data_IF_426726519764
#
_entry.id   IF_426726519764
#
_cell.length_a   1.000
_cell.length_b   1.000
_cell.length_c   1.000
_cell.angle_alpha   90.00
_cell.angle_beta   90.00
_cell.angle_gamma   90.00
#
_symmetry.space_group_name_H-M   'P 1'
#
loop_
_entity.id
_entity.type
_entity.pdbx_description
1 polymer ?
#
# COMPACT_ATOMS: atom_id res chain seq x y z
N UNK A 1 0.04 -41.92 48.08
CA UNK A 1 1.14 -42.07 46.71
C UNK A 1 0.16 -42.34 45.69
N UNK A 2 -0.32 -41.50 44.54
CA UNK A 2 -0.27 -40.25 44.51
C UNK A 2 -1.74 -39.16 43.46
N UNK A 3 -1.64 -38.27 43.18
CA UNK A 3 -3.25 -37.61 42.50
C UNK A 3 -2.94 -37.28 41.02
N UNK A 4 -4.15 -37.74 40.42
CA UNK A 4 -3.88 -37.59 38.65
C UNK A 4 -3.26 -36.22 38.75
N UNK A 5 -2.85 -35.70 37.83
CA UNK A 5 -2.45 -34.38 37.08
C UNK A 5 -3.32 -34.49 35.73
N UNK A 6 -4.51 -33.54 35.97
CA UNK A 6 -5.33 -32.81 34.88
C UNK A 6 -4.30 -31.93 34.31
N UNK A 7 -3.44 -31.99 33.45
CA UNK A 7 -2.57 -31.46 32.20
C UNK A 7 -3.51 -30.45 31.75
N UNK A 8 -4.24 -29.01 31.92
CA UNK A 8 -4.78 -28.06 31.08
C UNK A 8 -4.44 -27.94 29.49
N UNK A 9 -4.86 -27.94 28.78
CA UNK A 9 -4.16 -27.54 27.45
C UNK A 9 -4.40 -26.18 27.37
N UNK A 10 -3.35 -25.42 26.64
CA UNK A 10 -3.22 -24.07 26.66
C UNK A 10 -4.31 -23.77 25.85
N UNK A 11 -4.95 -22.65 26.14
CA UNK A 11 -6.40 -21.94 25.62
C UNK A 11 -5.77 -21.98 24.65
N UNK A 12 -6.04 -22.06 23.13
CA UNK A 12 -6.43 -21.08 22.06
C UNK A 12 -6.47 -20.13 22.20
N UNK A 13 -5.57 -19.04 21.25
CA UNK A 13 -5.40 -17.55 21.05
C UNK A 13 -6.57 -16.60 20.62
N UNK A 14 -8.07 -17.24 19.82
CA UNK A 14 -8.91 -17.06 19.62
C UNK A 14 -10.13 -16.85 20.67
N UNK A 15 -10.00 -17.36 22.17
CA UNK A 15 -10.68 -17.60 23.70
C UNK A 15 -10.16 -16.28 24.21
N UNK A 16 -9.64 -15.47 24.60
CA UNK A 16 -9.62 -14.47 24.94
C UNK A 16 -11.04 -13.37 24.82
N UNK A 17 -11.64 -13.71 25.38
CA UNK A 17 -12.50 -13.25 25.50
C UNK A 17 -12.44 -11.13 25.97
N UNK A 18 -12.77 -10.55 25.05
CA UNK A 18 -12.66 -8.98 25.06
C UNK A 18 -13.04 -8.69 26.10
N UNK A 19 -12.21 -8.17 27.03
CA UNK A 19 -12.46 -7.02 27.84
C UNK A 19 -12.59 -5.60 26.94
N UNK A 20 -13.95 -4.59 27.10
CA UNK A 20 -13.50 -3.23 26.76
C UNK A 20 -12.34 -2.69 27.22
N UNK A 21 -11.33 -2.65 27.03
CA UNK A 21 -9.98 -1.90 28.10
C UNK A 21 -9.94 -0.81 26.43
N UNK A 22 -10.47 0.13 26.94
CA UNK A 22 -9.49 1.42 26.44
C UNK A 22 -8.15 1.73 26.97
N UNK A 23 -7.59 0.86 26.86
CA UNK A 23 -6.04 1.19 27.29
C UNK A 23 -5.86 2.07 26.69
N UNK A 24 -5.19 3.07 27.81
CA UNK A 24 -4.83 4.22 27.82
C UNK A 24 -3.92 5.06 26.93
N UNK A 25 -4.13 4.80 25.59
CA UNK A 25 -3.77 5.53 24.14
C UNK A 25 -4.08 6.81 24.69
N UNK A 26 -2.86 7.58 24.57
CA UNK A 26 -2.99 9.19 24.75
C UNK A 26 -3.11 9.80 23.58
N UNK A 27 -4.45 9.44 22.65
CA UNK A 27 -5.42 10.13 21.70
C UNK A 27 -4.53 11.61 21.09
N UNK A 28 -3.75 12.58 22.09
CA UNK A 28 -3.27 13.67 22.24
C UNK A 28 -2.01 13.06 21.18
N UNK A 29 -1.48 12.51 20.98
CA UNK A 29 0.05 12.12 20.06
C UNK A 29 -0.43 11.79 18.59
N UNK A 30 -2.22 11.76 18.19
CA UNK A 30 -2.44 11.99 16.83
C UNK A 30 -2.60 13.18 16.81
N UNK A 31 -2.30 13.86 15.61
CA UNK A 31 -3.36 15.15 15.32
C UNK A 31 -4.47 15.08 15.11
N UNK A 32 -5.02 14.07 14.60
CA UNK A 32 -6.62 13.93 14.12
C UNK A 32 -7.34 12.85 14.94
N UNK A 33 -6.11 12.78 15.77
CA UNK A 33 -6.85 11.93 17.11
C UNK A 33 -7.34 10.16 16.64
N UNK A 34 -6.53 9.89 15.50
CA UNK A 34 -7.23 8.69 14.49
C UNK A 34 -5.31 7.89 15.19
N UNK A 35 -5.54 6.66 15.50
CA UNK A 35 -4.69 6.00 15.11
C UNK A 35 -4.64 4.68 14.04
N UNK A 36 -3.42 4.79 13.52
CA UNK A 36 -3.89 3.77 12.09
C UNK A 36 -3.75 2.16 12.89
N UNK A 37 -4.87 1.39 12.30
CA UNK A 37 -4.95 0.31 12.49
C UNK A 37 -3.94 -0.44 12.75
N UNK A 38 -2.80 -0.83 11.75
CA UNK A 38 -1.72 -1.56 11.13
C UNK A 38 -2.64 -3.13 10.56
N UNK A 39 -1.08 -3.57 10.61
CA UNK A 39 -1.72 -4.90 9.55
C UNK A 39 -2.46 -6.20 10.79
N UNK A 40 -3.53 -6.84 9.99
CA UNK A 40 -4.02 -7.54 10.03
C UNK A 40 -4.81 -9.11 10.31
N UNK A 41 -4.62 -9.92 10.80
CA UNK A 41 -4.91 -11.38 10.22
C UNK A 41 -6.79 -11.12 9.53
N UNK A 42 -6.99 -11.83 8.21
CA UNK A 42 -8.23 -11.84 8.05
C UNK A 42 -9.55 -11.97 9.15
N UNK A 43 -10.24 -11.91 9.09
CA UNK A 43 -11.74 -12.65 9.89
C UNK A 43 -11.58 -14.14 8.53
N UNK A 44 -11.25 -14.76 9.35
CA UNK A 44 -10.81 -16.50 8.15
C UNK A 44 -12.64 -16.99 8.00
N UNK A 45 -13.64 -16.76 8.86
CA UNK A 45 -14.60 -16.99 8.37
C UNK A 45 -15.49 -16.49 7.74
N UNK A 46 -14.61 -15.12 7.27
CA UNK A 46 -15.58 -14.44 6.20
C UNK A 46 -14.72 -14.75 4.74
N UNK A 47 -13.83 -15.38 4.94
CA UNK A 47 -12.61 -16.13 3.91
C UNK A 47 -13.85 -17.18 2.84
N UNK A 48 -14.17 -16.71 1.32
CA UNK A 48 -14.39 -17.39 0.82
C UNK A 48 -13.82 -18.27 -0.51
N UNK A 49 -14.21 -19.51 -0.15
CA UNK A 49 -12.89 -20.79 -0.85
C UNK A 49 -13.21 -20.47 -2.49
N UNK A 50 -11.97 -20.82 -3.43
CA UNK A 50 -11.78 -20.69 -4.31
C UNK A 50 -12.96 -21.10 -5.56
N UNK A 51 -14.01 -21.72 -4.74
CA UNK A 51 -15.57 -21.90 -6.02
C UNK A 51 -16.56 -20.98 -5.63
N UNK A 52 -16.24 -19.95 -4.86
CA UNK A 52 -17.04 -18.79 -4.91
C UNK A 52 -16.13 -17.77 -5.89
N UNK A 53 -15.10 -17.92 -6.12
CA UNK A 53 -14.46 -16.47 -6.95
C UNK A 53 -14.86 -16.46 -8.51
N UNK A 54 -14.75 -15.19 -9.25
CA UNK A 54 -15.22 -15.20 -10.69
C UNK A 54 -14.03 -16.35 -11.58
N UNK A 55 -14.98 -16.77 -12.44
CA UNK A 55 -14.22 -17.61 -13.38
C UNK A 55 -13.71 -16.17 -14.39
N UNK A 56 -14.53 -15.27 -14.89
CA UNK A 56 -13.91 -14.07 -15.27
C UNK A 56 -14.56 -12.62 -14.45
N UNK A 57 -14.34 -11.50 -14.53
CA UNK A 57 -14.37 -10.00 -14.23
C UNK A 57 -14.54 -9.63 -15.17
N UNK A 58 -15.43 -8.87 -15.10
CA UNK A 58 -15.79 -7.81 -16.19
C UNK A 58 -16.04 -6.11 -15.47
N UNK A 59 -16.00 -5.12 -15.96
CA UNK A 59 -15.89 -3.70 -15.80
C UNK A 59 -14.83 -3.06 -15.70
N UNK A 60 -14.96 -1.89 -15.23
CA UNK A 60 -13.68 -1.05 -15.62
C UNK A 60 -12.25 -1.19 -15.04
N UNK A 61 -12.59 -1.92 -13.79
CA UNK A 61 -11.35 -2.28 -13.15
C UNK A 61 -10.50 -3.56 -14.02
N UNK A 62 -11.14 -3.96 -14.86
CA UNK A 62 -10.30 -5.19 -16.36
C UNK A 62 -9.77 -4.31 -17.15
N UNK A 63 -8.60 -4.20 -17.50
CA UNK A 63 -7.91 -3.17 -18.11
C UNK A 63 -6.75 -3.70 -18.70
N UNK A 64 -6.53 -3.42 -20.00
CA UNK A 64 -4.81 -4.14 -20.37
C UNK A 64 -4.22 -2.62 -21.08
N UNK A 65 -2.72 -2.93 -20.93
CA UNK A 65 -2.08 -2.23 -20.81
C UNK A 65 -1.89 -1.17 -22.35
N UNK A 66 -2.43 -2.19 -23.42
CA UNK A 66 -2.87 -1.38 -25.06
C UNK A 66 -4.10 -0.53 -24.73
N UNK A 67 -4.51 -0.15 -23.93
CA UNK A 67 -5.51 0.93 -23.66
C UNK A 67 -5.38 2.04 -23.45
N UNK A 68 -3.94 2.11 -22.31
CA UNK A 68 -3.31 3.79 -22.20
C UNK A 68 -2.25 3.54 -23.17
N UNK A 69 -1.32 2.62 -23.21
CA UNK A 69 0.10 2.69 -24.14
C UNK A 69 0.10 3.69 -24.90
N UNK A 70 -0.85 3.94 -25.83
CA UNK A 70 -1.01 5.34 -26.79
C UNK A 70 -2.35 6.06 -26.36
N UNK A 71 -2.72 5.97 -25.30
CA UNK A 71 -4.08 6.92 -25.23
C UNK A 71 -3.38 7.86 -23.76
N UNK A 72 -2.33 8.68 -23.55
CA UNK A 72 -1.87 9.27 -22.43
C UNK A 72 -3.44 10.22 -21.65
N UNK A 73 -3.83 10.30 -22.44
CA UNK A 73 -5.23 11.49 -22.36
C UNK A 73 -6.31 10.73 -21.50
N UNK A 74 -6.19 8.97 -21.11
CA UNK A 74 -7.20 8.24 -20.78
C UNK A 74 -6.82 8.30 -18.70
N UNK A 75 -5.75 8.40 -18.93
CA UNK A 75 -4.93 8.30 -17.57
C UNK A 75 -3.52 9.71 -16.80
N UNK A 76 -3.68 10.80 -17.57
CA UNK A 76 -2.92 11.68 -17.43
C UNK A 76 -3.49 12.67 -17.26
N UNK A 77 -3.51 13.28 -15.76
CA UNK A 77 -3.53 14.80 -15.70
C UNK A 77 -2.32 15.70 -15.77
N UNK A 78 -2.72 16.67 -16.66
CA UNK A 78 -1.35 17.61 -16.55
C UNK A 78 -2.20 19.17 -15.55
N UNK A 79 -1.21 19.07 -14.80
CA UNK A 79 -2.14 20.45 -13.92
C UNK A 79 -1.59 21.61 -14.99
N UNK A 80 -3.12 22.71 -14.92
CA UNK A 80 -2.95 24.09 -15.55
C UNK A 80 -2.62 25.03 -14.79
N UNK A 81 -1.82 26.25 -14.74
CA UNK A 81 -1.59 27.09 -14.27
C UNK A 81 -2.74 27.59 -12.80
N UNK A 82 -3.76 27.60 -13.08
CA UNK A 82 -5.08 27.65 -12.06
C UNK A 82 -5.17 26.79 -11.13
N UNK A 83 -5.01 25.28 -11.18
CA UNK A 83 -4.66 24.21 -10.19
C UNK A 83 -3.37 24.44 -9.46
N UNK A 84 -2.35 24.77 -9.91
CA UNK A 84 -0.76 25.27 -9.77
C UNK A 84 -0.67 26.48 -8.36
N UNK A 85 -1.41 27.57 -9.27
CA UNK A 85 -1.66 28.63 -8.64
C UNK A 85 -2.64 28.35 -6.91
N UNK A 86 -3.72 27.93 -7.07
CA UNK A 86 -4.49 27.42 -5.88
C UNK A 86 -4.43 26.39 -5.15
N UNK A 87 -3.20 25.42 -5.48
CA UNK A 87 -2.17 24.48 -4.77
C UNK A 87 -1.31 25.81 -3.89
N UNK A 88 -0.44 26.31 -4.50
CA UNK A 88 0.60 26.82 -4.24
C UNK A 88 0.10 28.06 -3.10
N UNK A 89 -1.20 28.45 -3.36
CA UNK A 89 -1.33 29.35 -2.33
C UNK A 89 -2.00 29.14 -1.09
N UNK A 90 -2.82 27.96 -0.86
CA UNK A 90 -3.42 26.94 -0.10
C UNK A 90 -2.07 25.84 0.83
N UNK A 91 -0.88 26.22 0.01
CA UNK A 91 0.40 25.52 0.67
C UNK A 91 1.11 26.68 1.43
N UNK A 92 0.86 27.77 0.74
CA UNK A 92 1.56 28.72 1.80
C UNK A 92 0.72 29.19 2.85
N UNK A 93 -0.35 29.34 2.92
CA UNK A 93 -1.39 29.19 4.09
C UNK A 93 -1.22 28.79 5.13
N UNK A 94 -0.99 27.54 4.95
CA UNK A 94 -1.30 25.96 5.57
C UNK A 94 0.56 26.23 6.49
N UNK A 95 1.43 26.73 5.96
CA UNK A 95 3.09 26.45 6.18
C UNK A 95 2.94 27.73 6.69
N UNK A 96 2.16 28.78 6.91
CA UNK A 96 2.01 29.95 7.48
C UNK A 96 1.28 29.62 9.34
N UNK A 97 0.25 29.34 8.82
CA UNK A 97 -0.32 28.76 10.06
C UNK A 97 -0.07 27.73 10.67
N UNK A 98 1.42 27.84 10.80
CA UNK A 98 2.57 26.87 11.62
C UNK A 98 1.53 24.87 11.69
N UNK A 99 1.01 24.69 11.38
CA UNK A 99 0.20 23.21 11.89
C UNK A 99 1.08 22.34 11.32
N UNK A 100 1.67 21.58 11.45
CA UNK A 100 2.49 20.32 11.26
C UNK A 100 2.03 19.72 10.39
N UNK A 101 3.03 19.02 9.15
CA UNK A 101 2.35 18.04 8.17
C UNK A 101 1.51 17.05 8.62
N UNK A 102 1.85 16.17 10.16
CA UNK A 102 1.18 15.22 10.54
C UNK A 102 -0.18 15.88 10.70
N UNK A 103 -0.50 17.08 10.59
CA UNK A 103 -1.79 18.06 11.27
C UNK A 103 -2.86 17.74 10.25
N UNK A 104 -2.26 17.85 8.89
CA UNK A 104 -2.99 18.05 7.63
C UNK A 104 -4.15 17.45 7.50
N UNK A 105 -5.50 18.06 7.21
CA UNK A 105 -6.36 17.32 6.64
C UNK A 105 -7.21 18.18 5.94
N UNK A 106 -8.44 17.30 5.16
CA UNK A 106 -9.29 18.19 4.23
C UNK A 106 -10.19 20.00 5.04
N UNK A 107 -10.28 19.66 6.01
CA UNK A 107 -10.72 20.90 6.50
C UNK A 107 -9.54 22.15 7.10
N UNK A 108 -8.52 21.95 7.16
CA UNK A 108 -7.31 23.05 7.20
C UNK A 108 -6.88 23.00 5.85
N UNK A 109 -6.34 22.25 5.19
CA UNK A 109 -6.22 22.25 3.45
C UNK A 109 -7.23 22.08 2.67
N UNK A 110 -8.20 23.14 2.15
CA UNK A 110 -9.01 23.44 1.02
C UNK A 110 -8.92 23.94 0.01
N UNK A 111 -8.95 22.87 -1.13
CA UNK A 111 -9.17 23.39 -2.58
C UNK A 111 -10.45 23.47 -2.83
N UNK A 112 -10.95 25.02 -3.01
CA UNK A 112 -11.97 25.18 -3.67
C UNK A 112 -12.15 24.96 -4.82
N UNK A 113 -11.78 24.94 -5.95
CA UNK A 113 -11.65 24.40 -7.60
C UNK A 113 -11.34 23.09 -7.63
N UNK A 114 -10.18 22.67 -7.59
CA UNK A 114 -9.25 21.21 -7.75
C UNK A 114 -9.94 20.20 -6.99
N UNK A 115 -10.80 20.33 -5.64
CA UNK A 115 -11.64 19.52 -5.17
C UNK A 115 -12.97 18.53 -5.73
N UNK A 116 -13.22 19.50 -6.78
CA UNK A 116 -14.04 18.55 -7.81
C UNK A 116 -13.29 17.32 -8.52
N UNK A 117 -12.58 17.77 -9.40
CA UNK A 117 -11.88 16.79 -9.92
C UNK A 117 -11.03 15.81 -9.28
N UNK A 118 -10.68 16.10 -7.88
CA UNK A 118 -9.71 15.01 -6.89
C UNK A 118 -11.02 14.38 -6.23
N UNK A 119 -12.15 14.70 -6.20
CA UNK A 119 -13.43 13.62 -6.19
C UNK A 119 -13.99 12.54 -7.02
N UNK A 120 -13.36 13.34 -8.28
CA UNK A 120 -13.91 11.92 -9.37
C UNK A 120 -12.59 10.90 -9.73
N UNK A 121 -11.27 11.63 -9.41
CA UNK A 121 -10.22 11.35 -9.33
C UNK A 121 -10.08 9.88 -8.29
N UNK A 122 -10.78 10.23 -7.35
CA UNK A 122 -10.90 8.88 -6.06
C UNK A 122 -12.05 7.69 -6.33
N UNK A 123 -13.03 8.42 -7.03
CA UNK A 123 -13.93 7.46 -8.01
C UNK A 123 -13.22 6.63 -8.79
N UNK A 124 -12.06 6.61 -9.30
CA UNK A 124 -11.55 6.50 -10.76
C UNK A 124 -10.73 5.67 -9.92
N UNK A 125 -10.15 6.10 -9.03
CA UNK A 125 -8.85 5.10 -7.95
C UNK A 125 -9.66 3.61 -7.47
N UNK A 126 -10.87 4.24 -7.27
CA UNK A 126 -11.68 3.20 -6.17
C UNK A 126 -12.45 1.96 -6.79
N UNK A 127 -13.22 2.25 -8.15
CA UNK A 127 -14.02 1.99 -8.64
C UNK A 127 -14.20 1.65 -10.44
N UNK A 128 -13.00 2.74 -10.71
CA UNK A 128 -12.93 2.80 -12.30
C UNK A 128 -11.09 1.79 -12.40
N UNK A 129 -10.70 2.89 -13.11
CA UNK A 129 -9.13 1.86 -13.61
C UNK A 129 -7.91 1.88 -12.66
N UNK A 130 -8.61 2.50 -11.55
CA UNK A 130 -7.46 2.38 -10.11
C UNK A 130 -6.24 2.84 -10.16
N UNK A 131 -5.76 3.91 -10.98
CA UNK A 131 -4.59 4.60 -11.42
C UNK A 131 -4.74 6.01 -12.29
N UNK A 132 -3.70 7.14 -11.94
CA UNK A 132 -3.87 8.50 -12.77
C UNK A 132 -2.05 8.67 -12.60
N UNK A 133 -1.81 9.75 -13.26
CA UNK A 133 -0.15 9.85 -13.10
C UNK A 133 -1.05 11.84 -13.60
N UNK A 134 -0.70 12.55 -12.36
CA UNK A 134 -0.29 13.77 -12.48
C UNK A 134 0.79 14.42 -13.11
N UNK A 135 1.41 15.15 -13.90
CA UNK A 135 2.46 16.06 -14.27
C UNK A 135 2.37 17.68 -14.29
N UNK A 136 3.29 17.94 -14.28
CA UNK A 136 3.57 19.21 -14.30
C UNK A 136 3.78 19.80 -12.33
N UNK A 137 4.12 18.52 -11.35
CA UNK A 137 3.70 19.72 -9.86
C UNK A 137 4.91 20.05 -9.53
N UNK A 138 5.50 20.99 -9.44
CA UNK A 138 6.20 22.64 -9.20
C UNK A 138 7.81 22.16 -8.34
N UNK A 139 7.99 20.94 -7.99
CA UNK A 139 8.73 20.64 -7.16
C UNK A 139 10.16 21.24 -6.68
N UNK A 140 10.46 21.23 -8.13
CA UNK A 140 11.70 22.21 -8.16
C UNK A 140 11.95 23.97 -7.55
N UNK A 141 10.84 24.13 -7.90
CA UNK A 141 10.32 25.97 -7.80
C UNK A 141 10.06 25.81 -6.50
N UNK A 142 8.97 24.79 -5.67
CA UNK A 142 8.46 24.82 -4.21
C UNK A 142 10.11 24.48 -3.10
N UNK A 143 10.79 23.92 -3.77
CA UNK A 143 11.75 22.51 -3.17
C UNK A 143 10.85 21.99 -1.63
N UNK A 144 11.64 20.93 -1.23
CA UNK A 144 11.19 19.85 -0.52
C UNK A 144 9.64 20.17 0.29
N UNK A 145 10.26 21.63 1.06
CA UNK A 145 8.93 21.42 2.38
C UNK A 145 7.60 21.74 1.62
N UNK A 146 7.34 23.04 0.56
CA UNK A 146 6.20 23.61 0.22
C UNK A 146 6.02 22.32 -1.11
N UNK A 147 6.26 21.75 -1.83
CA UNK A 147 5.66 20.09 -2.21
C UNK A 147 5.74 18.93 -1.06
N UNK A 148 5.67 18.87 -0.22
CA UNK A 148 5.62 17.99 0.52
C UNK A 148 3.73 18.40 1.03
N UNK A 149 3.64 19.79 1.91
CA UNK A 149 2.88 20.02 2.38
C UNK A 149 1.66 20.33 1.04
N UNK A 150 1.60 20.81 -0.39
CA UNK A 150 1.02 20.88 -1.15
C UNK A 150 0.62 18.85 -1.76
N UNK A 151 1.61 18.22 -1.48
CA UNK A 151 1.14 16.83 -2.21
C UNK A 151 0.73 16.64 -1.04
N UNK A 152 0.40 16.31 0.08
CA UNK A 152 0.39 15.81 1.59
C UNK A 152 -1.19 16.51 1.42
N UNK A 153 -1.69 17.91 1.01
CA UNK A 153 -2.80 17.95 1.15
C UNK A 153 -3.97 17.75 -0.24
N UNK A 154 -3.36 17.36 -1.34
CA UNK A 154 -3.78 16.50 -2.38
C UNK A 154 -4.57 15.34 -1.97
N UNK A 155 -3.27 14.61 -1.23
CA UNK A 155 -3.66 13.34 -0.66
C UNK A 155 -5.15 13.51 0.30
N UNK A 156 -5.14 14.53 1.12
CA UNK A 156 -6.24 14.33 1.79
C UNK A 156 -7.89 14.51 0.96
N UNK A 157 -7.96 14.34 0.02
CA UNK A 157 -9.23 14.41 -0.83
C UNK A 157 -9.27 12.69 -1.44
N UNK A 158 -7.87 12.01 -1.49
CA UNK A 158 -8.03 10.82 -1.79
C UNK A 158 -8.19 9.51 -0.61
N UNK A 159 -7.94 10.29 0.94
CA UNK A 159 -7.76 9.25 1.90
C UNK A 159 -7.25 9.52 3.49
N UNK A 160 -7.58 8.70 4.28
CA UNK A 160 -6.63 9.31 5.37
C UNK A 160 -5.06 8.76 5.65
N UNK A 161 -4.28 9.59 5.72
CA UNK A 161 -2.75 9.23 5.70
C UNK A 161 -2.65 7.36 6.88
N UNK A 162 -1.92 6.56 6.44
CA UNK A 162 -1.59 5.75 7.38
C UNK A 162 -0.12 5.68 7.50
N UNK A 163 0.04 5.45 9.00
CA UNK A 163 1.53 5.12 9.03
C UNK A 163 1.99 3.99 7.76
N UNK A 164 3.17 3.99 7.30
CA UNK A 164 4.16 3.28 6.57
C UNK A 164 5.50 2.34 6.99
N UNK A 165 5.36 1.99 8.22
CA UNK A 165 6.96 1.64 8.88
C UNK A 165 6.96 1.84 10.21
N UNK A 166 7.03 0.90 11.23
CA UNK A 166 7.30 1.03 12.39
C UNK A 166 7.54 2.34 12.75
N UNK A 167 8.44 3.30 12.24
CA UNK A 167 8.94 5.15 12.83
C UNK A 167 7.61 5.42 13.09
N UNK A 168 6.52 5.23 11.93
CA UNK A 168 5.08 6.32 12.56
C UNK A 168 5.36 7.46 10.56
N UNK A 169 5.59 6.48 10.01
CA UNK A 169 6.22 7.57 8.79
C UNK A 169 4.50 7.66 8.00
N UNK A 170 3.92 8.56 7.95
CA UNK A 170 2.97 8.54 7.20
C UNK A 170 3.21 9.45 5.98
N UNK A 171 4.55 10.20 5.50
CA UNK A 171 5.50 10.85 4.57
C UNK A 171 6.47 9.75 4.88
N UNK A 172 6.42 9.26 3.42
CA UNK A 172 7.75 8.25 3.52
C UNK A 172 8.49 8.69 2.19
N UNK A 173 9.94 7.83 2.25
CA UNK A 173 10.69 8.58 1.19
C UNK A 173 10.74 7.04 0.51
N UNK A 174 10.67 6.72 -0.89
CA UNK A 174 11.87 6.08 -1.50
C UNK A 174 13.08 6.31 -1.88
N UNK A 175 14.12 5.92 -1.64
CA UNK A 175 15.37 6.45 -1.84
C UNK A 175 16.84 5.36 -1.37
N UNK A 176 17.38 5.28 -2.54
CA UNK A 176 18.22 4.22 -1.68
C UNK A 176 19.55 4.83 -0.79
N UNK A 177 19.30 4.14 0.49
CA UNK A 177 20.07 4.20 1.62
C UNK A 177 22.01 3.43 1.70
N UNK A 178 22.25 2.75 0.96
CA UNK A 178 23.40 2.04 0.82
C UNK A 178 23.23 0.68 1.49
N UNK A 179 21.35 0.35 2.06
CA UNK A 179 21.92 -1.29 2.01
C UNK A 179 21.75 -1.99 1.71
N UNK A 180 21.99 -3.50 2.06
CA UNK A 180 22.26 -4.86 1.58
C UNK A 180 20.59 -5.40 1.37
N UNK A 181 20.62 -5.72 0.01
CA UNK A 181 19.11 -5.78 -0.13
C UNK A 181 19.08 -7.22 -0.12
N UNK A 182 20.32 -7.90 -0.07
CA UNK A 182 20.14 -9.24 1.05
C UNK A 182 19.41 -9.33 2.09
N UNK A 183 19.89 -8.68 2.48
CA UNK A 183 19.68 -8.90 4.17
C UNK A 183 17.75 -8.95 4.17
N UNK A 184 17.15 -9.77 3.31
CA UNK A 184 15.83 -9.51 3.00
C UNK A 184 14.99 -9.78 4.80
N UNK A 185 15.35 -9.74 5.72
CA UNK A 185 14.87 -10.03 6.95
C UNK A 185 14.45 -8.59 7.91
N UNK A 186 15.26 -7.64 7.68
CA UNK A 186 16.23 -6.48 8.09
C UNK A 186 15.87 -5.33 7.25
N UNK A 187 16.30 -5.40 5.97
CA UNK A 187 16.52 -4.51 4.97
C UNK A 187 14.79 -4.61 4.15
N UNK A 188 14.16 -2.69 3.78
CA UNK A 188 12.81 -2.70 3.32
C UNK A 188 13.59 -2.57 1.56
N UNK A 189 13.28 -2.72 0.84
CA UNK A 189 13.01 -3.14 -0.29
C UNK A 189 13.49 -1.33 -0.66
N UNK A 190 12.32 -0.51 -0.85
CA UNK A 190 12.61 0.66 -0.95
C UNK A 190 13.87 1.51 -0.55
N UNK A 191 14.32 0.93 0.39
CA UNK A 191 15.51 1.86 1.07
C UNK A 191 17.10 1.33 0.14
N UNK A 192 16.99 0.98 -0.79
CA UNK A 192 18.04 0.29 -1.76
C UNK A 192 17.60 0.39 -3.41
N UNK A 193 18.32 -0.24 -4.16
CA UNK A 193 18.03 0.41 -5.61
C UNK A 193 18.15 -0.96 -6.26
N UNK A 194 17.58 -1.96 -5.20
CA UNK A 194 17.78 -3.08 -5.87
C UNK A 194 15.99 -3.66 -6.85
N UNK A 195 15.74 -4.38 -7.42
CA UNK A 195 14.61 -4.48 -8.29
C UNK A 195 13.26 -4.45 -7.12
N UNK A 196 11.93 -3.57 -7.35
CA UNK A 196 10.78 -4.19 -6.25
C UNK A 196 9.92 -5.29 -7.53
N UNK A 197 9.35 -6.04 -6.96
CA UNK A 197 8.49 -6.96 -7.63
C UNK A 197 7.30 -6.78 -7.90
N UNK A 198 6.42 -7.23 -8.07
CA UNK A 198 4.78 -6.78 -8.28
C UNK A 198 4.61 -7.34 -6.86
N UNK A 199 3.62 -6.29 -6.23
CA UNK A 199 3.17 -5.80 -4.88
C UNK A 199 1.97 -5.13 -4.70
N UNK A 200 1.18 -4.91 -4.22
CA UNK A 200 0.18 -3.94 -3.36
C UNK A 200 1.00 -3.82 -1.65
N UNK A 201 1.17 -2.66 -1.66
CA UNK A 201 1.23 -2.28 -0.44
C UNK A 201 0.23 -2.40 0.61
N UNK A 202 0.72 -2.52 1.99
CA UNK A 202 -0.40 -2.41 3.11
C UNK A 202 -1.26 -1.36 3.14
N UNK A 203 -2.46 -0.60 2.24
CA UNK A 203 -2.57 0.45 2.35
C UNK A 203 -4.23 0.87 1.22
N UNK A 204 -4.30 1.20 1.25
CA UNK A 204 -5.97 1.31 -0.10
C UNK A 204 -5.77 1.76 -0.91
N UNK A 205 -4.98 3.06 -1.41
CA UNK A 205 -4.05 4.26 -2.05
C UNK A 205 -2.57 4.37 -1.74
N UNK A 206 -1.78 4.13 -2.69
CA UNK A 206 -0.66 4.53 -2.59
C UNK A 206 -0.48 5.59 -3.41
N UNK A 207 0.61 6.92 -3.60
CA UNK A 207 1.11 7.67 -4.05
C UNK A 207 2.73 8.14 -4.07
N UNK A 208 3.04 8.09 -4.78
CA UNK A 208 4.35 8.15 -5.36
C UNK A 208 4.79 10.34 -5.93
N UNK A 209 5.16 10.85 -5.70
CA UNK A 209 6.20 11.95 -5.89
C UNK A 209 7.27 11.84 -6.34
N UNK A 210 8.16 12.26 -7.64
CA UNK A 210 8.87 12.36 -8.04
C UNK A 210 9.69 13.44 -8.00
N UNK A 211 10.90 13.38 -6.71
CA UNK A 211 11.64 14.95 -6.30
C UNK A 211 12.64 14.49 -7.18
N UNK A 212 13.53 13.47 -7.32
CA UNK A 212 14.71 13.26 -8.43
C UNK A 212 14.99 11.86 -8.98
N UNK A 213 15.40 11.68 -9.94
CA UNK A 213 15.28 10.33 -10.53
C UNK A 213 16.50 10.03 -10.94
N UNK A 214 16.82 8.27 -11.03
CA UNK A 214 18.14 7.65 -11.11
C UNK A 214 18.59 8.11 -12.31
N UNK A 215 20.07 7.95 -12.46
CA UNK A 215 20.60 8.14 -14.24
C UNK A 215 19.81 6.86 -14.80
N UNK A 216 19.59 5.96 -14.51
CA UNK A 216 19.26 4.55 -15.20
C UNK A 216 18.58 3.70 -14.47
N UNK A 217 16.99 3.46 -14.81
CA UNK A 217 16.07 2.61 -14.69
C UNK A 217 15.41 3.53 -13.33
N UNK A 218 14.80 2.11 -12.45
CA UNK A 218 13.78 2.82 -11.01
C UNK A 218 12.35 3.24 -11.52
N UNK A 219 12.24 2.88 -13.03
CA UNK A 219 10.92 2.98 -13.62
C UNK A 219 9.64 2.06 -13.52
N UNK A 220 8.98 2.27 -13.49
CA UNK A 220 7.58 2.10 -12.81
C UNK A 220 6.56 1.16 -13.56
N UNK A 221 6.42 0.39 -13.08
CA UNK A 221 5.25 -1.20 -13.67
C UNK A 221 3.78 -1.13 -13.00
N UNK A 222 3.07 -0.63 -13.51
CA UNK A 222 1.51 -1.38 -13.07
C UNK A 222 0.92 -2.22 -13.75
N UNK A 223 -0.20 -2.76 -13.38
CA UNK A 223 -0.90 -3.47 -13.91
C UNK A 223 -2.29 -4.04 -13.25
N UNK A 224 -3.65 -4.36 -13.92
CA UNK A 224 -4.73 -4.45 -13.10
C UNK A 224 -4.54 -6.22 -12.36
N UNK A 225 -4.93 -5.77 -11.25
CA UNK A 225 -4.64 -7.46 -10.70
C UNK A 225 -6.69 -8.30 -10.95
N UNK A 226 -7.60 -7.61 -12.04
CA UNK A 226 -8.48 -8.58 -12.13
C UNK A 226 -8.04 -9.24 -13.73
N UNK A 227 -7.45 -7.80 -14.27
CA UNK A 227 -6.45 -8.75 -15.99
C UNK A 227 -6.22 -10.03 -15.72
N UNK A 228 -4.83 -9.71 -14.36
CA UNK A 228 -3.83 -10.89 -14.44
C UNK A 228 -4.77 -12.38 -13.70
N UNK A 229 -6.06 -11.69 -12.79
CA UNK A 229 -6.94 -12.99 -12.04
C UNK A 229 -7.18 -13.75 -13.59
N UNK A 230 -8.00 -12.82 -14.26
CA UNK A 230 -8.45 -13.77 -15.34
C UNK A 230 -7.91 -14.33 -16.41
N UNK A 231 -6.31 -14.13 -16.30
CA UNK A 231 -5.68 -14.81 -17.05
C UNK A 231 -4.71 -15.94 -16.95
N UNK A 232 -4.88 -15.96 -15.06
CA UNK A 232 -4.44 -17.07 -14.52
C UNK A 232 -5.79 -17.82 -14.58
N UNK A 233 -7.29 -17.80 -14.44
CA UNK A 233 -8.29 -18.41 -14.22
C UNK A 233 -7.87 -19.50 -15.70
N UNK A 234 -7.58 -18.76 -16.80
CA UNK A 234 -7.83 -19.30 -18.10
C UNK A 234 -7.14 -20.20 -18.73
N UNK A 235 -5.74 -19.89 -18.32
CA UNK A 235 -4.20 -20.03 -18.04
C UNK A 235 -3.90 -21.59 -17.28
N UNK A 236 -3.83 -20.89 -15.88
CA UNK A 236 -3.29 -21.69 -15.14
C UNK A 236 -4.50 -21.44 -13.52
N UNK A 237 -5.74 -22.06 -14.12
CA UNK A 237 -6.37 -22.22 -12.50
C UNK A 237 -6.02 -22.70 -11.27
N UNK A 238 -5.43 -23.49 -11.71
CA UNK A 238 -3.93 -24.97 -10.64
C UNK A 238 -3.52 -23.29 -9.47
N UNK A 239 -2.71 -22.62 -10.39
CA UNK A 239 -2.61 -21.51 -9.18
C UNK A 239 -2.84 -20.35 -8.91
N UNK A 240 -4.56 -20.03 -9.96
CA UNK A 240 -5.61 -19.00 -9.13
C UNK A 240 -5.86 -19.88 -8.17
N UNK A 241 -6.18 -21.43 -7.61
CA UNK A 241 -7.11 -21.61 -6.83
C UNK A 241 -5.78 -21.99 -5.23
N UNK A 242 -4.25 -21.62 -5.56
CA UNK A 242 -3.36 -22.07 -4.66
C UNK A 242 -3.61 -20.43 -4.35
N UNK A 243 -3.29 -19.43 -4.86
CA UNK A 243 -3.13 -18.20 -4.39
C UNK A 243 -5.00 -17.86 -3.61
N UNK A 244 -5.43 -18.31 -3.39
CA UNK A 244 -6.67 -18.20 -2.62
C UNK A 244 -6.63 -18.98 -1.33
N UNK A 245 -5.92 -19.88 -1.23
CA UNK A 245 -6.02 -20.70 -0.06
C UNK A 245 -5.17 -19.51 0.70
N UNK A 246 -5.49 -19.89 2.64
CA UNK A 246 -5.60 -18.90 3.35
C UNK A 246 -4.06 -19.75 4.47
N UNK A 247 -3.18 -19.73 3.69
CA UNK A 247 -1.98 -20.76 4.25
C UNK A 247 -0.79 -19.66 3.38
N UNK A 248 -0.75 -19.03 2.77
CA UNK A 248 0.56 -17.99 2.80
C UNK A 248 0.71 -17.21 4.41
N UNK A 249 1.84 -17.08 4.42
CA UNK A 249 2.29 -16.07 5.77
C UNK A 249 3.12 -14.93 5.06
N UNK A 250 2.87 -13.92 5.51
CA UNK A 250 3.86 -12.55 5.42
C UNK A 250 4.28 -12.08 6.62
N UNK A 251 5.22 -11.76 6.71
CA UNK A 251 6.48 -11.23 7.71
C UNK A 251 6.13 -9.54 7.69
N UNK A 252 6.38 -9.43 9.07
CA UNK A 252 6.14 -8.32 9.37
C UNK A 252 7.08 -7.31 9.69
N UNK A 253 8.44 -7.87 9.25
CA UNK A 253 9.63 -7.62 9.39
C UNK A 253 10.24 -6.11 10.58
N UNK A 254 9.86 -7.15 11.85
CA UNK A 254 10.20 -6.85 12.97
C UNK A 254 9.41 -5.68 13.33
N UNK A 255 8.13 -5.05 12.52
CA UNK A 255 7.12 -4.29 12.56
C UNK A 255 5.99 -4.62 13.95
N UNK A 256 6.52 -5.11 14.88
CA UNK A 256 5.39 -6.47 15.62
C UNK A 256 5.00 -5.41 16.92
N UNK A 257 3.47 -5.20 17.17
CA UNK A 257 3.34 -4.66 18.42
C UNK A 257 2.98 -5.79 19.60
N UNK A 258 2.99 -5.25 21.07
CA UNK A 258 2.67 -5.77 22.22
C UNK A 258 1.71 -7.22 21.90
N UNK A 259 2.52 -7.73 21.92
CA UNK A 259 0.94 -9.27 21.61
C UNK A 259 0.61 -10.18 20.47
N UNK A 260 1.60 -9.44 19.54
CA UNK A 260 0.88 -9.77 18.07
C UNK A 260 1.94 -10.98 17.52
N UNK A 261 1.21 -11.79 16.62
CA UNK A 261 2.66 -12.54 15.56
C UNK A 261 3.02 -11.68 14.90
N UNK A 262 4.39 -12.36 14.57
CA UNK A 262 5.69 -11.46 13.67
C UNK A 262 5.38 -11.55 12.62
N UNK A 263 4.30 -12.56 12.23
CA UNK A 263 3.87 -12.63 10.82
C UNK A 263 2.35 -12.78 10.77
N UNK A 264 1.46 -12.36 9.56
CA UNK A 264 -0.09 -12.21 9.48
C UNK A 264 -0.11 -13.28 8.30
N UNK A 265 -1.12 -14.31 8.85
CA UNK A 265 -1.71 -15.97 7.62
C UNK A 265 -2.45 -15.14 7.08
N UNK A 266 -2.57 -15.25 5.49
CA UNK A 266 -3.74 -14.50 4.86
C UNK A 266 -3.79 -15.34 3.15
N UNK A 267 -4.76 -15.35 2.35
CA UNK A 267 -4.34 -15.69 1.31
C UNK A 267 -3.73 -14.29 0.17
N UNK A 268 -3.71 -14.43 -0.82
CA UNK A 268 -2.89 -13.73 -1.84
C UNK A 268 -4.09 -12.90 -2.51
N UNK A 269 -4.88 -13.53 -2.96
CA UNK A 269 -6.80 -13.08 -3.67
C UNK A 269 -7.41 -13.47 -2.70
N UNK A 270 -8.20 -12.19 -2.33
CA UNK A 270 -9.18 -12.79 -1.55
C UNK A 270 -10.87 -11.77 -2.07
N UNK A 271 -11.66 -12.07 -1.73
CA UNK A 271 -13.71 -11.47 -1.99
C UNK A 271 -13.76 -10.53 -1.60
N UNK A 272 -14.40 -9.15 -1.87
CA UNK A 272 -14.60 -8.18 -0.89
C UNK A 272 -16.16 -8.69 0.10
N UNK A 273 -16.24 -8.44 1.16
CA UNK A 273 -18.03 -9.02 1.51
C UNK A 273 -18.99 -8.52 1.14
N UNK A 274 -20.08 -9.34 1.87
CA UNK A 274 -21.50 -8.79 1.39
C UNK A 274 -21.66 -8.93 -0.51
N UNK A 275 -22.86 -8.92 -0.71
CA UNK A 275 -23.53 -9.21 -2.31
C UNK A 275 -22.27 -8.60 -3.12
N UNK A 276 -22.39 -10.01 -4.08
CA UNK A 276 -21.36 -9.48 -5.65
C UNK A 276 -19.82 -8.76 -5.29
N UNK A 277 -19.46 -8.65 -4.29
CA UNK A 277 -17.66 -8.68 -3.58
C UNK A 277 -16.90 -9.23 -4.75
N UNK A 278 -16.06 -7.80 -4.85
CA UNK A 278 -14.95 -7.65 -6.06
C UNK A 278 -13.83 -8.72 -5.52
N UNK A 279 -13.01 -9.30 -6.18
CA UNK A 279 -11.74 -9.70 -6.21
C UNK A 279 -10.50 -8.63 -5.49
N UNK A 280 -9.92 -8.94 -4.56
CA UNK A 280 -8.91 -8.23 -4.77
C UNK A 280 -8.00 -8.99 -3.77
N UNK A 281 -6.57 -8.04 -4.53
CA UNK A 281 -5.38 -8.49 -3.74
C UNK A 281 -5.00 -8.04 -2.94
N UNK A 282 -3.67 -8.57 -1.72
CA UNK A 282 -2.73 -7.66 -1.26
C UNK A 282 -1.66 -9.08 -1.02
N UNK A 283 -0.31 -8.67 -1.52
CA UNK A 283 0.70 -9.17 -2.28
C UNK A 283 1.97 -8.58 -2.00
N UNK A 284 2.90 -9.13 -1.36
CA UNK A 284 4.38 -9.00 -1.34
C UNK A 284 5.33 -9.88 -1.47
N UNK A 285 5.92 -10.56 -2.36
CA UNK A 285 6.66 -11.30 -2.41
C UNK A 285 8.00 -11.13 -1.06
N UNK A 286 8.31 -10.27 -0.94
CA UNK A 286 9.08 -10.12 -0.14
C UNK A 286 9.25 -10.18 1.30
N UNK A 287 8.10 -10.13 1.60
CA UNK A 287 7.31 -10.28 2.71
C UNK A 287 7.15 -12.26 3.06
N UNK A 288 6.78 -12.36 1.75
CA UNK A 288 7.13 -14.41 1.97
C UNK A 288 8.43 -14.74 2.20
N UNK A 289 9.33 -14.04 1.08
CA UNK A 289 10.37 -14.86 0.94
C UNK A 289 11.34 -14.31 2.45
N UNK A 290 10.64 -13.49 3.31
CA UNK A 290 11.76 -13.39 4.63
C UNK A 290 11.45 -14.25 5.48
N UNK A 291 10.28 -15.14 5.33
CA UNK A 291 10.06 -16.12 6.53
C UNK A 291 10.62 -17.39 6.93
N UNK A 292 11.51 -17.47 5.73
CA UNK A 292 12.92 -18.47 6.09
C UNK A 292 13.08 -19.10 7.76
N UNK A 293 13.48 -17.62 8.18
CA UNK A 293 14.11 -17.56 9.42
C UNK A 293 13.01 -18.49 10.62
N UNK A 294 11.83 -17.98 10.05
CA UNK A 294 10.40 -19.07 10.99
C UNK A 294 9.99 -20.43 10.15
N UNK A 295 10.34 -20.41 9.17
CA UNK A 295 10.17 -21.95 8.51
C UNK A 295 11.21 -23.10 9.06
N UNK A 296 12.35 -22.38 9.10
CA UNK A 296 13.39 -23.11 9.10
C UNK A 296 13.64 -23.51 11.46
N UNK A 297 13.12 -22.81 11.62
CA UNK A 297 13.10 -22.78 13.10
C UNK A 297 11.79 -23.63 13.48
N UNK A 298 10.73 -24.20 12.46
CA UNK A 298 9.39 -24.68 12.85
C UNK A 298 8.43 -23.68 13.43
N UNK A 299 8.38 -22.48 13.32
CA UNK A 299 7.09 -21.92 13.66
C UNK A 299 6.27 -21.81 12.91
N UNK A 300 6.40 -21.87 11.64
CA UNK A 300 5.52 -22.29 10.85
C UNK A 300 5.89 -23.08 9.65
N UNK A 301 4.98 -23.45 8.48
CA UNK A 301 5.46 -24.28 7.51
C UNK A 301 6.38 -23.55 6.34
N UNK A 302 7.02 -24.64 5.43
CA UNK A 302 7.75 -23.86 4.74
C UNK A 302 6.91 -23.96 3.43
N UNK A 303 7.36 -23.14 1.68
CA UNK A 303 6.74 -23.05 0.95
C UNK A 303 6.67 -24.40 0.51
N UNK A 304 4.96 -24.40 0.22
CA UNK A 304 4.76 -25.22 -0.50
C UNK A 304 5.31 -25.40 -2.39
N UNK A 305 5.73 -26.55 -2.69
CA UNK A 305 5.83 -26.64 -3.90
C UNK A 305 5.24 -25.70 -5.29
N UNK A 306 3.77 -25.65 -4.88
CA UNK A 306 2.81 -24.82 -5.43
C UNK A 306 2.61 -23.62 -5.05
N UNK A 307 3.29 -23.29 -3.88
CA UNK A 307 3.56 -21.72 -3.70
C UNK A 307 4.52 -21.12 -4.01
N UNK A 308 5.15 -22.32 -4.65
CA UNK A 308 6.92 -21.87 -5.18
C UNK A 308 6.34 -21.52 -6.49
N UNK A 309 5.68 -22.16 -7.23
CA UNK A 309 5.57 -21.94 -8.46
C UNK A 309 4.46 -20.82 -8.58
N UNK A 310 3.24 -20.51 -8.10
CA UNK A 310 2.69 -19.41 -8.01
C UNK A 310 2.58 -18.41 -7.66
N UNK A 311 3.86 -18.09 -7.20
CA UNK A 311 4.82 -16.82 -6.63
C UNK A 311 5.60 -16.88 -8.42
N UNK A 312 5.99 -17.72 -9.02
CA UNK A 312 6.67 -17.48 -10.22
C UNK A 312 6.03 -16.67 -11.41
N UNK A 313 4.52 -17.89 -11.01
CA UNK A 313 3.63 -17.51 -12.01
C UNK A 313 3.16 -16.26 -12.34
N UNK A 314 2.66 -15.69 -10.84
CA UNK A 314 2.13 -14.15 -10.62
C UNK A 314 2.72 -13.50 -11.22
N UNK A 315 4.36 -13.50 -11.26
CA UNK A 315 4.83 -12.06 -11.51
C UNK A 315 5.24 -12.14 -12.78
N UNK A 316 5.49 -13.57 -13.15
CA UNK A 316 5.47 -13.53 -14.34
C UNK A 316 4.15 -13.35 -15.96
N UNK A 317 3.16 -13.46 -15.09
CA UNK A 317 1.85 -13.19 -15.86
C UNK A 317 1.65 -11.41 -15.47
N UNK A 318 2.33 -10.78 -13.99
CA UNK A 318 2.29 -9.58 -13.87
C UNK A 318 2.90 -8.66 -14.82
N UNK A 319 4.22 -9.30 -15.81
CA UNK A 319 5.18 -8.82 -16.20
C UNK A 319 4.91 -8.37 -17.74
N UNK A 320 4.30 -9.59 -17.93
CA UNK A 320 3.65 -9.55 -19.60
C UNK A 320 2.60 -8.68 -19.82
N UNK A 321 1.78 -8.14 -18.90
CA UNK A 321 0.24 -8.08 -18.55
C UNK A 321 0.82 -6.15 -18.06
N UNK A 322 2.02 -5.85 -18.16
CA UNK A 322 1.98 -4.41 -17.16
C UNK A 322 2.15 -3.04 -18.24
N UNK A 323 1.39 -2.07 -17.94
CA UNK A 323 1.86 -0.78 -18.28
C UNK A 323 2.84 -0.13 -17.65
N UNK A 324 4.53 0.11 -18.61
CA UNK A 324 5.44 0.79 -18.47
C UNK A 324 5.02 2.23 -17.90
N UNK A 325 5.96 2.46 -16.94
CA UNK A 325 5.58 4.37 -17.28
C UNK A 325 7.04 4.67 -16.54
N UNK A 326 7.45 6.15 -16.58
CA UNK A 326 8.52 6.70 -16.62
C UNK A 326 8.37 7.82 -15.48
N UNK A 327 8.33 8.15 -14.52
CA UNK A 327 7.91 9.43 -13.77
C UNK A 327 8.95 10.19 -14.19
N UNK A 328 8.49 11.62 -14.39
CA UNK A 328 9.37 12.76 -15.07
C UNK A 328 9.40 13.52 -13.30
N UNK A 329 10.38 14.52 -13.14
CA UNK A 329 10.80 15.05 -11.76
C UNK A 329 9.05 16.17 -12.07
N UNK A 330 8.39 16.00 -10.62
CA UNK A 330 7.07 16.71 -10.42
C UNK A 330 6.25 15.47 -11.04
N UNK A 331 6.42 14.39 -11.31
CA UNK A 331 5.41 13.92 -11.43
C UNK A 331 4.75 12.80 -10.05
N UNK A 332 3.12 13.06 -10.49
CA UNK A 332 2.76 12.32 -9.08
C UNK A 332 1.95 10.98 -9.49
N UNK A 333 2.12 9.72 -9.36
CA UNK A 333 1.16 8.28 -9.53
C UNK A 333 0.55 7.95 -8.53
N UNK A 334 -0.64 8.17 -8.69
CA UNK A 334 -1.72 7.55 -7.89
C UNK A 334 -1.99 6.07 -7.79
N UNK A 335 -2.44 5.10 -7.46
CA UNK A 335 -3.07 3.54 -7.93
C UNK A 335 -3.73 2.96 -6.44
N UNK A 336 -4.52 2.54 -6.96
CA UNK A 336 -5.26 1.27 -5.70
C UNK A 336 -4.85 0.45 -5.32
N UNK A 337 -4.25 -0.47 -4.50
CA UNK A 337 -3.76 -1.63 -3.80
C UNK A 337 -5.25 -2.59 -4.31
N UNK A 338 -5.97 -2.48 -4.03
CA UNK A 338 -6.94 -3.10 -3.94
C UNK A 338 -7.33 -4.01 -5.51
N UNK A 339 -7.26 -3.34 -6.04
CA UNK A 339 -7.08 -3.84 -7.75
C UNK A 339 -6.07 -3.40 -8.87
N UNK A 340 -5.21 -2.72 -8.16
CA UNK A 340 -3.51 -2.48 -9.27
C UNK A 340 -2.09 -3.01 -8.17
N UNK A 341 -1.80 -4.26 -8.96
CA UNK A 341 -0.48 -4.52 -8.58
C UNK A 341 0.64 -3.17 -9.38
N UNK A 342 2.26 -3.32 -8.16
CA UNK A 342 2.71 -2.67 -9.06
C UNK A 342 3.94 -2.83 -8.76
N UNK A 343 5.11 -2.68 -9.54
CA UNK A 343 6.64 -2.82 -9.20
C UNK A 343 7.86 -1.44 -9.49
N UNK A 344 9.09 -2.17 -9.50
CA UNK A 344 9.47 -0.81 -9.80
C UNK A 344 11.06 -1.70 -9.96
N UNK A 345 11.66 -1.62 -11.57
CA UNK A 345 12.85 -1.91 -12.10
C UNK A 345 14.01 -1.45 -11.17
N UNK A 346 15.60 -2.22 -11.08
CA UNK A 346 16.41 -2.06 -10.26
C UNK A 346 16.86 -0.98 -11.04
N UNK A 347 18.08 0.09 -10.55
CA UNK A 347 18.43 1.37 -10.88
C UNK A 347 19.44 1.65 -10.59
N UNK A 348 20.56 2.54 -11.22
CA UNK A 348 21.97 3.31 -10.79
C UNK A 348 21.51 4.92 -10.60
N UNK A 349 22.06 5.32 -9.31
CA UNK A 349 22.27 6.44 -8.76
C UNK A 349 22.82 7.51 -9.70
N UNK A 350 23.07 8.48 -9.84
CA UNK A 350 23.99 9.86 -10.45
C UNK A 350 25.21 9.81 -9.13
N UNK A 351 26.38 9.61 -9.56
CA UNK A 351 27.26 9.74 -8.94
C UNK A 351 26.87 11.19 -7.46
N UNK A 352 28.09 11.20 -6.74
CA UNK A 352 27.79 12.44 -6.06
C UNK A 352 28.62 13.97 -6.76
N UNK A 353 28.30 14.63 -6.93
CA UNK A 353 27.01 15.48 -6.14
C UNK A 353 26.14 15.87 -6.96
N UNK A 354 25.54 15.33 -7.80
CA UNK A 354 24.12 14.80 -7.95
C UNK A 354 23.45 14.31 -7.25
N UNK A 355 22.28 14.73 -7.21
CA UNK A 355 20.73 13.89 -6.41
C UNK A 355 20.40 12.91 -6.32
N UNK A 356 20.58 11.78 -5.80
CA UNK A 356 20.13 10.35 -5.87
C UNK A 356 18.41 10.32 -6.13
N UNK A 357 18.08 9.09 -6.88
CA UNK A 357 16.55 9.19 -6.32
C UNK A 357 15.76 9.45 -5.85
N UNK A 358 15.12 9.71 -5.50
CA UNK A 358 14.27 10.28 -4.59
C UNK A 358 12.72 10.32 -5.08
N UNK A 359 11.74 9.60 -4.31
CA UNK A 359 10.37 9.77 -4.36
C UNK A 359 9.83 9.79 -3.09
N UNK A 360 8.67 10.87 -2.76
CA UNK A 360 7.83 11.09 -1.68
C UNK A 360 6.48 10.46 -2.14
N UNK A 361 6.25 8.90 -0.63
CA UNK A 361 5.70 8.12 -0.84
C UNK A 361 4.44 8.63 0.21
N UNK A 362 2.88 8.44 -0.28
CA UNK A 362 1.91 8.45 0.50
C UNK A 362 1.47 7.08 0.45
N UNK A 363 0.50 6.61 1.80
CA UNK A 363 -0.36 5.52 1.76
C UNK A 363 -1.31 6.05 2.51
N UNK A 364 -2.72 5.82 2.00
CA UNK A 364 -3.80 6.17 1.99
C UNK A 364 -4.97 5.30 2.07
N UNK A 365 -5.72 5.15 3.61
CA UNK A 365 -7.07 4.14 3.59
C UNK A 365 -8.26 5.17 3.23
N UNK A 366 -8.94 4.11 2.69
CA UNK A 366 -10.06 4.59 2.29
C UNK A 366 -11.57 3.76 2.77
N UNK A 367 -12.21 3.91 4.27
CA UNK A 367 -12.63 3.47 5.11
C UNK A 367 -13.98 3.27 3.85
N UNK A 368 -14.88 1.60 4.71
CA UNK A 368 -15.91 1.20 3.71
C UNK A 368 -17.07 2.71 4.16
N UNK A 369 -17.59 3.15 4.85
CA UNK A 369 -18.48 4.08 4.98
C UNK A 369 -18.34 5.51 4.09
N UNK A 370 -16.93 5.71 3.07
CA UNK A 370 -16.53 6.85 2.46
C UNK A 370 -16.25 6.00 1.27
N UNK A 371 -16.93 5.01 0.71
CA UNK A 371 -16.87 4.46 -0.54
C UNK A 371 -15.32 3.65 -0.77
N UNK A 372 -14.75 3.09 0.03
CA UNK A 372 -14.01 2.00 0.52
C UNK A 372 -14.36 0.85 -0.05
N UNK A 373 -13.32 -0.40 -0.17
CA UNK A 373 -14.09 -1.62 -0.56
C UNK A 373 -14.38 -2.03 0.79
N UNK A 374 -15.26 -3.31 1.09
CA UNK A 374 -15.61 -4.09 2.15
C UNK A 374 -14.91 -5.17 2.60
N UNK A 375 -13.86 -5.07 3.30
CA UNK A 375 -12.63 -5.76 3.24
C UNK A 375 -12.93 -6.84 4.40
N UNK A 376 -12.87 -8.13 4.42
CA UNK A 376 -13.19 -9.02 5.21
C UNK A 376 -11.77 -8.71 6.89
N UNK A 377 -11.55 -7.76 7.10
CA UNK A 377 -10.72 -7.37 7.95
C UNK A 377 -11.65 -6.64 9.36
N UNK A 378 -11.74 -6.98 10.56
CA UNK A 378 -12.21 -6.34 11.55
C UNK A 378 -11.85 -4.75 11.81
N UNK A 379 -10.93 -4.09 10.66
CA UNK A 379 -10.67 -2.52 10.61
C UNK A 379 -11.44 -2.27 9.08
N UNK A 380 -12.40 -3.33 8.75
CA UNK A 380 -12.62 -2.40 7.26
C UNK A 380 -13.50 -1.02 7.14
N UNK A 381 -13.70 -0.53 8.72
CA UNK A 381 -15.13 0.35 9.08
C UNK A 381 -14.13 1.82 9.24
N UNK A 382 -12.83 0.92 9.31
CA UNK A 382 -12.12 2.18 10.40
C UNK A 382 -11.33 3.62 9.66
N UNK A 383 -11.18 4.48 9.71
CA UNK A 383 -10.90 5.52 9.25
C UNK A 383 -9.49 5.67 8.35
N UNK A 384 -8.83 5.21 9.30
CA UNK A 384 -7.20 4.67 8.83
C UNK A 384 -6.93 3.08 8.96
N UNK A 385 -7.81 2.38 8.49
CA UNK A 385 -7.20 0.62 8.31
C UNK A 385 -6.38 0.32 7.69
N UNK A 386 -5.93 -0.71 7.85
CA UNK A 386 -4.26 -1.03 6.95
C UNK A 386 -2.97 -0.41 7.67
N UNK A 387 -2.47 0.08 6.69
CA UNK A 387 -0.91 0.57 7.41
C UNK A 387 0.03 -0.34 7.99
N UNK A 388 0.86 0.34 8.58
CA UNK A 388 1.86 -0.63 9.88
C UNK A 388 1.86 0.71 10.79
N UNK A 389 1.16 -0.26 11.73
CA UNK A 389 0.93 0.71 13.43
C UNK A 389 2.31 -0.75 14.30
N UNK A 390 3.01 0.12 14.96
CA UNK A 390 4.05 -0.08 15.92
C UNK A 390 3.37 0.17 17.40
N UNK A 391 3.09 -0.56 18.17
CA UNK A 391 2.44 0.21 19.39
C UNK A 391 1.61 1.46 19.64
N UNK A 392 1.78 2.27 20.40
CA UNK A 392 1.52 3.84 20.03
C UNK A 392 2.18 4.91 19.97
N UNK A 393 3.17 4.50 18.66
CA UNK A 393 4.05 5.13 17.51
C UNK A 393 3.62 6.04 16.92
N UNK A 394 3.77 7.27 17.41
CA UNK A 394 3.28 8.22 17.19
C UNK A 394 3.31 8.59 15.18
N UNK A 395 2.74 9.52 14.52
CA UNK A 395 2.91 9.90 13.30
C UNK A 395 3.80 10.99 13.00
N UNK A 396 4.47 10.32 12.08
CA UNK A 396 5.55 11.39 11.39
C UNK A 396 6.06 11.80 9.84
N UNK A 397 6.15 13.34 9.92
CA UNK A 397 6.01 13.36 8.36
C UNK A 397 7.48 14.10 8.21
N UNK A 398 8.83 13.26 7.81
CA UNK A 398 10.08 13.56 7.67
C UNK A 398 10.37 14.22 6.58
N UNK A 399 10.81 14.89 6.30
CA UNK A 399 11.19 15.95 4.71
C UNK A 399 12.58 15.30 3.78
N UNK A 400 13.25 14.28 3.92
CA UNK A 400 13.97 13.27 4.12
C UNK A 400 14.42 12.06 4.35
N UNK A 401 14.67 11.13 3.65
CA UNK A 401 14.38 10.05 4.41
C UNK A 401 15.56 9.56 5.69
N UNK A 402 15.09 8.45 6.23
CA UNK A 402 15.72 8.24 7.56
C UNK A 402 16.80 6.97 8.04
#
# INVERSE_FOLDING_TARGET
MAPSLIDTQPTAPHHLSSPSQSSGIDRKIFPDGIKTSGQHAPLYAQLKPYSAFPKEITGETVWKAEDYVHNPERWVHVFNEEEIAELSAVADKFIEAGIPLTGICKDNFRLAKLSTLLRSIRHEMLNGKGFILFKGFPVEKWGNHKSAVAYMGLGTYLGYFVSQNGRGHVLGHVKDLGEDPTQIDKVRIYRTNARQFFHADDADIVGLLCIARALEGGESDIVSSHHVWNTLQKERPDVAETLTKPNWYFDRKGEVSVGQEPYVRRPVFLIETGENGRVFSQWDPYFVKSLTRFSDAGVIPPLSPEQVEAIKVLEETCLRLSLHMILEIGDIQFLSNAHVLHARTAYTDYAPPAPRRQLMRLWLATPEGEGGWKLPYHDSAEKKRGGIQVNDQAPVAPLDAE
#
